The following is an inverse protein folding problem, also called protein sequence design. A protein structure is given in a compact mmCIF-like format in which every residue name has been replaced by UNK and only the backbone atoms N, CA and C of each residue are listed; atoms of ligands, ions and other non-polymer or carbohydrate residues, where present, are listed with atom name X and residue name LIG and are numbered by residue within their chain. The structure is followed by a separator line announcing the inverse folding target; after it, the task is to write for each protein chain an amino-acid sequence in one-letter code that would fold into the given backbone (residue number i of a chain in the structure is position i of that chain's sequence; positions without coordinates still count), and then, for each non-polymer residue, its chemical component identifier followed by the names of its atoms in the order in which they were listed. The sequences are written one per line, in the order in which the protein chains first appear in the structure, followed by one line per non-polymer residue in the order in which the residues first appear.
data_IF_927031220487
#
_entry.id   IF_927031220487
#
_cell.length_a   1.000
_cell.length_b   1.000
_cell.length_c   1.000
_cell.angle_alpha   90.00
_cell.angle_beta   90.00
_cell.angle_gamma   90.00
#
_symmetry.space_group_name_H-M   'P 1'
#
loop_
_entity.id
_entity.type
_entity.pdbx_description
1 polymer ?
#
# COMPACT_ATOMS: atom_id res chain seq x y z
N UNK A 1 3.37 -10.64 21.36
CA UNK A 1 1.75 -10.28 22.42
C UNK A 1 2.40 -9.26 23.80
N UNK A 2 1.84 -7.94 23.76
CA UNK A 2 1.87 -6.77 24.83
C UNK A 2 2.15 -5.79 24.53
N UNK A 3 2.52 -5.52 23.11
CA UNK A 3 2.51 -4.14 23.16
C UNK A 3 0.85 -3.04 22.93
N UNK A 4 1.32 -1.98 23.92
CA UNK A 4 -0.19 -1.60 23.71
C UNK A 4 -0.53 -0.75 22.68
N UNK A 5 -2.26 -0.75 22.75
CA UNK A 5 -2.69 -0.40 21.85
C UNK A 5 -2.59 0.70 20.63
N UNK A 6 -2.42 1.46 21.52
CA UNK A 6 -1.96 2.84 21.04
C UNK A 6 -0.89 3.20 19.93
N UNK A 7 -0.03 2.57 20.76
CA UNK A 7 1.42 2.33 20.17
C UNK A 7 1.12 1.72 18.69
N UNK A 8 0.18 0.22 18.62
CA UNK A 8 -0.06 -0.74 17.44
C UNK A 8 -0.51 0.35 16.46
N UNK A 9 -1.60 1.01 17.22
CA UNK A 9 -2.94 2.14 16.52
C UNK A 9 -2.00 3.13 15.34
N UNK A 10 -1.28 3.48 16.45
CA UNK A 10 -0.09 4.94 15.30
C UNK A 10 0.60 4.24 14.51
N UNK A 11 1.30 2.84 14.91
CA UNK A 11 2.26 2.37 13.73
C UNK A 11 1.49 1.78 12.28
N UNK A 12 0.23 1.35 12.47
CA UNK A 12 -0.45 0.28 11.19
C UNK A 12 -0.53 1.73 10.54
N UNK A 13 -1.36 2.92 11.48
CA UNK A 13 -1.58 3.96 10.56
C UNK A 13 -0.57 4.58 9.71
N UNK A 14 0.32 5.03 10.00
CA UNK A 14 1.46 5.22 9.87
C UNK A 14 2.24 4.59 8.59
N UNK A 15 2.40 3.67 9.01
CA UNK A 15 2.67 2.28 8.08
C UNK A 15 1.65 2.55 6.60
N UNK A 16 0.60 3.06 6.78
CA UNK A 16 -0.33 2.99 5.39
C UNK A 16 0.05 4.26 5.00
N UNK A 17 0.68 5.41 5.33
CA UNK A 17 1.11 6.75 4.88
C UNK A 17 2.54 6.53 4.19
N UNK A 18 2.27 6.06 3.17
CA UNK A 18 3.48 5.58 1.78
C UNK A 18 3.46 7.00 0.90
N UNK A 19 4.64 6.85 0.05
CA UNK A 19 5.02 8.16 -0.67
C UNK A 19 3.87 8.41 -1.75
N UNK A 20 3.46 7.29 -1.92
CA UNK A 20 2.34 7.39 -2.86
C UNK A 20 0.58 8.00 -2.13
N UNK A 21 0.81 8.07 -1.01
CA UNK A 21 -0.50 8.61 -0.19
C UNK A 21 -0.07 9.99 -0.15
N UNK A 22 1.19 10.84 -0.25
CA UNK A 22 1.05 11.90 -0.42
C UNK A 22 1.25 12.56 -2.11
N UNK A 23 2.54 11.84 -2.83
CA UNK A 23 2.56 11.90 -3.92
C UNK A 23 1.19 11.68 -5.37
N UNK A 24 0.85 10.47 -4.78
CA UNK A 24 0.07 9.71 -5.83
C UNK A 24 -1.31 10.38 -5.90
N UNK A 25 -1.98 10.91 -4.38
CA UNK A 25 -2.89 11.24 -4.39
C UNK A 25 -3.23 12.94 -4.65
N UNK A 26 -1.50 13.21 -4.72
CA UNK A 26 -1.78 14.82 -5.44
C UNK A 26 -2.30 14.78 -7.30
N UNK A 27 -1.20 13.59 -7.67
CA UNK A 27 -1.37 12.84 -8.76
C UNK A 27 -2.53 12.79 -9.25
N UNK A 28 -3.16 12.70 -8.37
CA UNK A 28 -5.29 12.03 -9.11
C UNK A 28 -5.74 13.26 -8.39
N UNK A 29 -5.12 14.25 -7.70
CA UNK A 29 -5.65 15.52 -7.44
C UNK A 29 -5.64 15.92 -8.88
N UNK A 30 -4.62 15.99 -10.00
CA UNK A 30 -4.27 16.72 -10.86
C UNK A 30 -5.18 16.18 -12.32
N UNK A 31 -5.10 14.62 -11.73
CA UNK A 31 -5.90 13.80 -12.84
C UNK A 31 -7.57 14.60 -13.07
N UNK A 32 -7.85 14.01 -11.38
CA UNK A 32 -9.32 13.65 -10.88
C UNK A 32 -9.85 15.14 -10.52
N UNK A 33 -9.58 16.26 -10.82
CA UNK A 33 -9.71 17.01 -9.77
C UNK A 33 -10.02 16.76 -8.25
N UNK A 34 -11.21 18.00 -7.52
CA UNK A 34 -11.05 17.91 -6.11
C UNK A 34 -11.70 16.01 -5.90
N UNK A 35 -12.37 15.74 -6.73
CA UNK A 35 -12.84 14.02 -6.28
C UNK A 35 -11.41 13.29 -6.21
N UNK A 36 -10.02 13.80 -6.60
CA UNK A 36 -9.46 12.87 -6.91
C UNK A 36 -8.75 12.29 -5.58
N UNK A 37 -8.21 12.84 -4.69
CA UNK A 37 -8.25 12.86 -2.83
C UNK A 37 -8.98 11.93 -2.27
N UNK A 38 -10.39 12.62 -3.00
CA UNK A 38 -11.23 12.02 -1.77
C UNK A 38 -11.10 10.37 -2.49
N UNK A 39 -11.12 10.48 -3.77
CA UNK A 39 -11.54 8.74 -3.80
C UNK A 39 -10.30 7.51 -4.12
N UNK A 40 -8.99 8.55 -3.78
CA UNK A 40 -8.01 7.57 -3.29
C UNK A 40 -8.35 7.39 -1.82
N UNK A 41 -8.78 8.14 -0.79
CA UNK A 41 -8.45 7.90 0.16
C UNK A 41 -9.89 6.90 0.81
N UNK A 42 -11.02 6.98 0.11
CA UNK A 42 -11.83 5.51 0.47
C UNK A 42 -11.79 4.11 0.21
N UNK A 43 -11.59 4.84 -1.44
CA UNK A 43 -10.81 3.04 -1.99
C UNK A 43 -9.73 2.74 -0.92
N UNK A 44 -8.87 3.50 -0.94
CA UNK A 44 -7.62 2.62 -0.27
C UNK A 44 -8.13 1.95 1.09
N UNK A 45 -9.08 3.03 1.62
CA UNK A 45 -9.65 2.65 3.14
C UNK A 45 -10.87 1.56 3.26
N UNK A 46 -11.17 0.99 2.25
CA UNK A 46 -12.37 -0.09 2.79
C UNK A 46 -11.31 -1.95 2.76
N UNK A 47 -10.06 -1.98 1.89
CA UNK A 47 -9.48 -2.89 2.83
C UNK A 47 -8.94 -3.11 4.08
N UNK A 48 -8.78 -2.23 4.54
CA UNK A 48 -8.67 -2.25 5.95
C UNK A 48 -10.01 -2.94 6.83
N UNK A 49 -11.49 -2.49 6.21
CA UNK A 49 -12.28 -3.00 7.11
C UNK A 49 -12.77 -4.40 6.61
N UNK A 50 -12.00 -4.86 5.59
CA UNK A 50 -11.99 -6.13 5.47
C UNK A 50 -11.15 -7.15 5.91
N UNK A 51 -9.92 -6.35 5.75
CA UNK A 51 -8.80 -7.29 7.28
C UNK A 51 -9.13 -6.96 8.29
N UNK A 52 -9.66 -6.10 8.98
CA UNK A 52 -10.07 -6.67 10.31
C UNK A 52 -10.76 -7.44 10.89
N UNK A 53 -12.08 -7.88 9.91
CA UNK A 53 -12.93 -8.96 10.48
C UNK A 53 -12.00 -10.23 9.99
N UNK A 54 -11.30 -10.24 9.11
CA UNK A 54 -10.00 -11.14 8.76
C UNK A 54 -9.00 -11.79 9.90
N UNK A 55 -8.71 -10.73 10.24
CA UNK A 55 -7.16 -10.81 11.30
C UNK A 55 -8.26 -11.32 12.71
N UNK A 56 -9.37 -10.58 13.29
CA UNK A 56 -10.04 -10.92 14.11
C UNK A 56 -10.39 -12.70 14.11
N UNK A 57 -10.88 -13.35 13.59
CA UNK A 57 -11.02 -14.79 12.39
C UNK A 57 -10.25 -15.79 12.70
N UNK A 58 -9.17 -15.26 11.82
CA UNK A 58 -7.26 -15.95 12.60
C UNK A 58 -7.56 -16.28 14.00
N UNK A 59 -7.22 -15.52 14.30
CA UNK A 59 -6.85 -14.75 16.05
C UNK A 59 -7.45 -15.92 16.76
N UNK A 60 -8.81 -16.01 16.49
CA UNK A 60 -10.06 -16.91 17.21
C UNK A 60 -9.91 -18.53 16.47
N UNK A 61 -9.66 -18.56 15.20
CA UNK A 61 -9.57 -19.89 15.12
C UNK A 61 -8.00 -20.46 14.96
N UNK A 62 -7.12 -19.70 14.89
CA UNK A 62 -5.54 -20.13 14.83
C UNK A 62 -4.65 -19.49 15.56
N UNK A 63 -4.95 -19.45 16.90
CA UNK A 63 -4.57 -18.76 18.07
C UNK A 63 -2.75 -18.36 18.00
N UNK A 64 -2.15 -19.33 17.55
CA UNK A 64 -0.82 -19.91 17.74
C UNK A 64 -0.24 -19.31 16.30
N UNK A 65 -0.93 -18.67 15.15
CA UNK A 65 -0.52 -18.48 13.75
C UNK A 65 0.44 -17.25 14.27
N UNK A 66 1.77 -17.26 13.43
CA UNK A 66 2.36 -16.18 13.04
C UNK A 66 2.38 -15.32 11.77
N UNK A 67 2.00 -16.12 11.02
CA UNK A 67 2.06 -15.37 9.01
C UNK A 67 0.58 -15.93 8.67
N UNK A 68 0.49 -15.02 7.60
CA UNK A 68 -1.09 -15.46 6.85
C UNK A 68 -0.76 -16.96 6.37
N UNK A 69 0.38 -17.35 5.71
CA UNK A 69 0.26 -18.47 4.68
C UNK A 69 1.09 -19.32 5.81
N UNK A 70 0.79 -19.42 7.24
CA UNK A 70 0.90 -20.56 7.77
C UNK A 70 -0.89 -20.64 7.78
N UNK A 71 -1.54 -20.10 8.03
CA UNK A 71 -3.10 -20.13 7.64
C UNK A 71 -3.50 -21.01 6.16
N UNK A 72 -2.69 -20.36 5.54
CA UNK A 72 -3.35 -20.86 4.31
C UNK A 72 -2.92 -22.61 3.82
N UNK A 73 -1.51 -22.51 4.29
CA UNK A 73 -1.18 -23.85 4.74
C UNK A 73 -1.86 -24.99 5.01
N UNK A 74 -2.46 -24.46 6.42
CA UNK A 74 -3.35 -25.60 6.98
C UNK A 74 -4.84 -25.13 6.17
N UNK A 75 -4.87 -24.27 5.79
CA UNK A 75 -6.60 -24.66 5.27
C UNK A 75 -6.17 -24.82 3.59
N UNK A 76 -5.16 -24.42 2.99
CA UNK A 76 -5.74 -25.26 1.42
C UNK A 76 -4.05 -26.16 0.99
N UNK A 77 -3.30 -26.48 2.09
CA UNK A 77 -2.04 -27.48 1.66
C UNK A 77 -0.96 -26.46 1.18
N UNK A 78 -0.05 -27.19 1.30
CA UNK A 78 1.62 -26.67 0.70
C UNK A 78 1.96 -25.52 -0.48
N UNK A 79 0.86 -26.27 -1.64
CA UNK A 79 0.87 -25.96 -3.42
C UNK A 79 0.13 -24.59 -3.40
N UNK A 80 -0.80 -24.40 -2.64
CA UNK A 80 -1.46 -22.98 -2.45
C UNK A 80 -0.61 -22.08 -1.47
N UNK A 81 0.11 -22.66 -0.84
CA UNK A 81 0.92 -21.73 0.51
C UNK A 81 1.92 -21.41 -0.56
N UNK A 82 2.63 -21.45 -1.17
CA UNK A 82 3.54 -21.97 -2.47
C UNK A 82 3.47 -20.06 -2.62
N UNK A 83 2.01 -20.75 -3.72
CA UNK A 83 1.45 -19.32 -5.02
C UNK A 83 1.36 -17.70 -3.74
N UNK A 84 0.34 -18.30 -2.55
CA UNK A 84 0.48 -16.87 -1.62
C UNK A 84 1.83 -16.49 -1.07
N UNK A 85 2.47 -17.12 -1.32
CA UNK A 85 4.15 -16.78 -0.48
C UNK A 85 4.54 -16.30 -1.70
N UNK A 86 4.81 -16.33 -2.68
CA UNK A 86 5.30 -15.41 -4.09
C UNK A 86 4.35 -14.08 -3.99
N UNK A 87 3.04 -14.06 -4.29
CA UNK A 87 2.56 -12.97 -4.20
C UNK A 87 2.61 -11.95 -3.17
N UNK A 88 2.52 -12.35 -1.75
CA UNK A 88 3.06 -11.49 -0.65
C UNK A 88 4.44 -11.15 -0.68
N UNK A 89 5.63 -12.07 -0.91
CA UNK A 89 6.79 -11.46 -1.35
C UNK A 89 6.48 -10.58 -2.02
N UNK A 90 5.67 -10.81 -3.80
CA UNK A 90 5.61 -9.98 -4.40
C UNK A 90 5.02 -8.35 -3.97
N UNK A 91 3.97 -7.97 -3.33
CA UNK A 91 3.37 -7.02 -2.52
C UNK A 91 4.49 -6.54 -1.66
N UNK A 92 5.34 -7.14 -1.04
CA UNK A 92 6.44 -6.42 0.25
C UNK A 92 7.44 -5.51 -0.83
N UNK A 93 8.11 -6.52 -1.70
CA UNK A 93 9.08 -5.61 -2.95
C UNK A 93 8.43 -4.91 -3.74
N UNK A 94 7.06 -4.73 -4.65
CA UNK A 94 6.51 -3.53 -5.10
C UNK A 94 6.26 -2.42 -4.17
N UNK A 95 5.88 -2.44 -3.14
CA UNK A 95 5.34 -1.65 -2.03
C UNK A 95 6.96 -0.93 -1.69
N UNK A 96 7.95 -1.49 -1.46
CA UNK A 96 9.43 -1.17 -1.04
C UNK A 96 10.05 -0.37 -2.53
N UNK A 97 9.46 -0.42 -3.62
CA UNK A 97 10.21 -0.14 -5.29
C UNK A 97 9.09 0.86 -5.55
N UNK A 98 7.73 1.27 -5.05
CA UNK A 98 6.94 2.72 -4.80
C UNK A 98 7.61 3.48 -3.83
N UNK A 99 7.81 3.32 -2.68
CA UNK A 99 8.69 3.91 -1.69
C UNK A 99 10.06 4.77 -1.95
N UNK A 100 10.79 3.60 -2.77
CA UNK A 100 12.18 4.34 -3.38
C UNK A 100 11.77 5.26 -4.70
N UNK A 101 11.01 5.07 -5.58
CA UNK A 101 10.86 6.01 -6.45
C UNK A 101 9.90 7.27 -6.06
N UNK A 102 9.15 6.98 -5.27
CA UNK A 102 8.34 8.26 -4.82
C UNK A 102 9.51 9.14 -3.58
N UNK A 103 10.35 8.93 -3.02
CA UNK A 103 11.40 9.29 -2.17
C UNK A 103 12.99 9.95 -3.67
N UNK A 104 13.06 9.38 -4.49
CA UNK A 104 13.82 9.70 -5.34
C UNK A 104 13.38 11.13 -6.42
N UNK A 105 11.85 10.82 -6.73
CA UNK A 105 11.29 11.78 -7.61
C UNK A 105 11.67 13.03 -5.92
N UNK A 106 11.30 13.05 -5.33
CA UNK A 106 10.85 14.54 -4.09
C UNK A 106 12.74 14.55 -3.63
N UNK A 107 13.62 13.90 -3.67
CA UNK A 107 15.21 14.35 -3.29
C UNK A 107 15.34 15.47 -4.99
N UNK A 108 15.16 14.53 -5.66
CA UNK A 108 15.64 15.54 -7.17
C UNK A 108 14.69 16.78 -7.30
N UNK A 109 12.94 16.77 -7.22
CA UNK A 109 12.54 17.59 -7.75
C UNK A 109 12.94 19.36 -6.34
N UNK A 110 13.08 18.94 -5.46
CA UNK A 110 12.85 19.89 -4.26
C UNK A 110 14.27 20.26 -4.05
N UNK A 111 15.68 19.34 -4.40
CA UNK A 111 17.05 19.79 -4.25
C UNK A 111 18.06 19.50 -5.37
N UNK A 112 17.24 18.89 -6.39
CA UNK A 112 18.46 18.70 -7.49
C UNK A 112 19.50 17.56 -7.42
N UNK A 113 19.11 16.49 -6.31
CA UNK A 113 19.73 15.73 -6.01
C UNK A 113 19.71 14.71 -6.79
N UNK A 114 20.58 14.05 -8.10
CA UNK A 114 20.30 12.67 -8.39
C UNK A 114 19.24 11.45 -8.24
N UNK A 115 18.22 11.60 -8.79
CA UNK A 115 17.36 10.27 -8.41
C UNK A 115 17.73 9.06 -7.95
N UNK A 116 18.73 8.66 -8.55
CA UNK A 116 19.42 7.16 -8.12
C UNK A 116 19.74 7.61 -6.40
N UNK A 117 20.32 8.68 -6.09
CA UNK A 117 21.29 8.86 -4.95
C UNK A 117 20.12 9.00 -4.31
N UNK A 118 18.92 9.72 -4.46
CA UNK A 118 17.97 10.18 -3.81
C UNK A 118 16.42 8.78 -3.57
N UNK A 119 17.28 7.96 -4.31
CA UNK A 119 16.09 6.75 -4.09
C UNK A 119 16.72 5.57 -3.11
N UNK A 120 18.28 5.48 -3.46
CA UNK A 120 19.13 4.24 -3.36
C UNK A 120 19.63 4.45 -1.67
N UNK A 121 19.88 5.57 -1.61
CA UNK A 121 20.32 5.93 0.19
C UNK A 121 19.18 5.85 1.64
N UNK A 122 18.08 6.50 1.43
CA UNK A 122 16.87 6.36 2.15
C UNK A 122 16.50 4.72 2.28
N UNK A 123 16.97 3.79 0.97
CA UNK A 123 16.35 2.40 1.09
C UNK A 123 17.70 1.97 1.93
N UNK A 124 18.56 1.65 1.72
CA UNK A 124 19.84 1.79 2.60
C UNK A 124 19.92 2.16 3.93
N UNK A 125 19.25 3.05 4.23
CA UNK A 125 19.50 3.68 5.53
C UNK A 125 18.26 2.16 6.39
N UNK A 126 17.00 2.40 5.59
CA UNK A 126 15.89 1.81 6.37
C UNK A 126 16.38 0.21 6.08
N UNK A 127 17.61 -0.47 5.00
CA UNK A 127 17.43 -1.78 5.46
C UNK A 127 18.39 -2.05 6.92
N UNK A 128 19.56 -1.43 7.03
CA UNK A 128 20.54 -1.46 7.98
C UNK A 128 19.63 -1.00 8.99
N UNK A 129 18.81 -0.44 9.31
CA UNK A 129 18.06 -0.04 10.89
C UNK A 129 16.83 -1.23 10.95
N UNK A 130 16.04 -1.75 9.93
CA UNK A 130 15.66 -3.07 10.27
C UNK A 130 16.35 -4.33 10.51
N UNK A 131 17.39 -4.42 9.86
CA UNK A 131 18.19 -5.57 9.95
C UNK A 131 18.93 -5.88 11.29
N UNK A 132 18.62 -4.29 12.30
CA UNK A 132 19.13 -4.38 13.69
C UNK A 132 18.15 -4.31 14.37
N UNK A 133 17.14 -3.10 14.35
CA UNK A 133 15.97 -3.45 15.65
C UNK A 133 15.16 -3.94 15.36
N UNK A 134 14.50 -4.80 14.00
CA UNK A 134 13.36 -5.74 14.05
C UNK A 134 11.93 -4.77 14.28
N UNK A 135 11.04 -6.14 14.72
CA UNK A 135 9.35 -5.61 14.38
C UNK A 135 9.40 -4.34 15.83
N UNK A 136 9.98 -4.89 16.70
CA UNK A 136 9.61 -4.02 18.03
C UNK A 136 10.65 -2.41 17.96
N UNK A 137 11.67 -2.58 16.91
CA UNK A 137 11.88 -0.98 16.93
C UNK A 137 11.66 -0.16 15.58
N UNK A 138 11.14 -0.70 14.75
CA UNK A 138 10.17 -0.34 14.03
C UNK A 138 8.67 0.01 14.24
N UNK A 139 7.98 -0.32 15.03
CA UNK A 139 6.49 0.16 16.21
C UNK A 139 7.23 1.37 16.09
N UNK A 140 7.74 1.35 17.57
CA UNK A 140 8.29 2.62 18.36
C UNK A 140 8.72 3.49 17.51
N UNK A 141 9.06 3.53 16.09
CA UNK A 141 9.95 4.43 15.47
C UNK A 141 8.92 5.30 14.44
N UNK A 142 7.73 4.60 14.18
CA UNK A 142 6.48 4.71 13.33
C UNK A 142 5.67 5.96 14.10
N UNK A 143 6.00 5.76 15.80
CA UNK A 143 5.27 6.40 16.58
C UNK A 143 5.21 7.86 16.44
N UNK A 144 6.95 7.94 16.78
CA UNK A 144 7.29 9.26 16.27
C UNK A 144 7.12 9.86 15.16
N UNK A 145 7.13 8.96 13.74
CA UNK A 145 7.36 9.47 12.48
C UNK A 145 5.86 10.11 12.52
N UNK A 146 4.52 9.40 12.70
CA UNK A 146 3.05 9.79 12.82
C UNK A 146 3.60 11.52 13.34
N UNK A 147 3.86 11.64 14.48
CA UNK A 147 3.62 13.23 14.43
C UNK A 147 4.12 14.23 13.26
N UNK A 148 5.51 13.54 13.40
CA UNK A 148 6.05 14.59 12.33
C UNK A 148 5.37 14.52 11.33
N UNK A 149 5.10 13.67 10.62
CA UNK A 149 4.04 13.64 9.27
C UNK A 149 3.07 14.44 9.44
N UNK A 150 1.80 14.25 10.61
CA UNK A 150 0.75 14.88 10.85
C UNK A 150 1.03 16.32 11.72
N UNK A 151 2.05 17.27 11.99
CA UNK A 151 2.50 18.60 12.34
C UNK A 151 2.79 19.40 10.74
N UNK A 152 3.59 18.52 10.26
CA UNK A 152 4.07 19.06 8.37
C UNK A 152 2.84 19.20 8.12
N UNK A 153 2.15 18.27 7.77
CA UNK A 153 0.97 18.60 6.89
C UNK A 153 -0.43 19.36 7.66
N UNK A 154 -0.58 19.70 8.90
CA UNK A 154 -1.40 20.70 9.32
C UNK A 154 -0.77 21.67 8.89
N UNK A 155 0.33 22.23 8.93
CA UNK A 155 1.41 23.38 8.78
C UNK A 155 1.24 23.70 7.32
N UNK A 156 1.41 22.69 6.49
CA UNK A 156 1.82 22.89 5.12
C UNK A 156 0.07 23.35 4.41
N UNK A 157 -1.02 23.30 5.07
CA UNK A 157 -2.09 23.56 3.86
C UNK A 157 -2.66 24.72 4.18
N UNK A 158 -2.19 25.66 5.60
CA UNK A 158 -2.93 26.80 5.40
C UNK A 158 -1.63 27.95 5.28
N UNK A 159 -0.35 27.50 4.50
CA UNK A 159 0.89 28.58 4.25
C UNK A 159 0.36 28.51 2.42
N UNK A 160 -0.39 26.93 1.97
CA UNK A 160 -0.30 26.87 0.75
C UNK A 160 -1.71 27.89 0.33
N UNK A 161 -2.85 27.70 0.43
CA UNK A 161 -3.97 28.71 0.82
C UNK A 161 -3.49 30.45 1.17
N UNK A 162 -2.60 30.75 1.61
CA UNK A 162 -2.07 32.05 2.26
C UNK A 162 -1.26 32.71 0.90
N UNK A 163 -0.54 31.29 0.42
CA UNK A 163 0.37 32.08 -0.66
C UNK A 163 0.09 31.99 -2.05
N UNK A 164 -0.97 31.09 -2.25
CA UNK A 164 -2.07 31.10 -3.69
C UNK A 164 -3.20 31.67 -3.49
N UNK A 165 -3.73 32.06 -2.54
CA UNK A 165 -5.52 32.28 -1.91
C UNK A 165 -6.36 31.46 -2.24
N UNK A 166 -7.27 31.30 -1.86
CA UNK A 166 -8.11 30.37 -1.81
C UNK A 166 -9.02 30.69 -3.63
N UNK A 167 -9.18 32.03 -4.09
CA UNK A 167 -9.70 32.66 -4.58
C UNK A 167 -9.51 32.08 -6.12
N UNK A 168 -7.91 32.43 -5.92
CA UNK A 168 -7.15 32.33 -6.92
C UNK A 168 -7.06 30.56 -7.35
N UNK A 169 -7.13 29.94 -6.49
CA UNK A 169 -6.97 28.36 -7.02
C UNK A 169 -8.49 27.82 -7.30
N UNK A 170 -9.60 28.67 -7.01
CA UNK A 170 -10.91 28.44 -7.32
C UNK A 170 -11.09 29.12 -8.73
N UNK A 171 -10.39 29.98 -8.97
CA UNK A 171 -10.78 30.85 -10.50
C UNK A 171 -10.04 29.88 -11.40
N UNK A 172 -8.83 29.64 -10.82
CA UNK A 172 -7.89 28.58 -11.55
C UNK A 172 -8.70 27.25 -12.25
N UNK A 173 -9.36 26.74 -11.01
CA UNK A 173 -10.11 25.58 -11.19
C UNK A 173 -10.97 25.39 -12.26
N UNK A 174 -11.75 27.07 -12.44
CA UNK A 174 -12.86 27.00 -13.10
C UNK A 174 -12.34 27.14 -14.59
N UNK A 175 -10.96 27.84 -14.67
CA UNK A 175 -10.44 27.94 -16.18
C UNK A 175 -10.23 26.52 -16.23
N UNK A 176 -9.88 25.37 -16.11
CA UNK A 176 -9.08 23.73 -15.46
C UNK A 176 -11.23 22.92 -16.44
N UNK A 177 -12.11 23.49 -16.10
CA UNK A 177 -13.20 23.27 -16.33
C UNK A 177 -14.06 23.61 -18.03
N UNK A 178 -13.46 25.49 -17.62
CA UNK A 178 -14.34 25.59 -18.92
C UNK A 178 -13.44 25.61 -20.13
N UNK A 179 -12.06 26.08 -19.77
CA UNK A 179 -11.36 26.51 -21.31
C UNK A 179 -10.21 25.26 -21.75
N UNK A 180 -11.05 24.29 -22.86
CA UNK A 180 -10.68 23.63 -23.76
C UNK A 180 -8.98 23.40 -23.96
N UNK A 181 -8.27 24.60 -23.74
CA UNK A 181 -6.89 25.36 -24.29
C UNK A 181 -6.22 24.46 -23.25
N UNK A 182 -6.71 24.74 -22.26
CA UNK A 182 -5.97 24.63 -20.71
C UNK A 182 -5.26 22.94 -20.76
N UNK A 183 -4.14 23.26 -20.20
CA UNK A 183 -3.01 22.00 -20.61
C UNK A 183 -3.61 20.99 -19.87
N UNK A 184 -4.67 20.89 -18.40
CA UNK A 184 -5.25 20.18 -17.62
C UNK A 184 -6.55 19.91 -17.43
N UNK A 185 -6.86 20.61 -19.13
CA UNK A 185 -8.55 20.69 -19.45
C UNK A 185 -9.23 19.24 -18.66
N UNK A 186 -10.21 19.34 -17.71
CA UNK A 186 -11.07 18.56 -16.96
C UNK A 186 -12.27 19.24 -16.77
N UNK A 187 -13.52 18.86 -18.01
CA UNK A 187 -14.80 19.33 -17.57
C UNK A 187 -15.33 19.08 -15.66
N UNK A 188 -15.17 18.04 -15.29
CA UNK A 188 -15.33 17.13 -13.82
C UNK A 188 -14.21 18.03 -12.74
N UNK A 189 -13.53 18.73 -13.02
CA UNK A 189 -12.47 18.81 -12.41
C UNK A 189 -13.05 19.27 -10.39
N UNK A 190 -13.72 20.26 -11.02
CA UNK A 190 -14.59 20.81 -9.76
C UNK A 190 -16.04 19.92 -9.05
N UNK A 191 -16.07 18.51 -9.46
CA UNK A 191 -17.11 17.68 -8.86
C UNK A 191 -16.53 16.38 -8.27
N UNK A 192 -17.36 16.77 -7.64
CA UNK A 192 -17.18 15.50 -6.09
C UNK A 192 -17.41 14.03 -6.67
N UNK A 193 -18.36 14.32 -7.54
CA UNK A 193 -19.12 13.02 -8.08
C UNK A 193 -18.66 12.68 -9.69
N UNK A 194 -17.51 13.37 -10.12
CA UNK A 194 -16.75 12.78 -11.18
C UNK A 194 -16.72 11.05 -11.77
N UNK A 195 -16.95 10.88 -12.68
CA UNK A 195 -17.35 9.77 -13.58
C UNK A 195 -15.90 9.11 -13.56
N UNK A 196 -14.83 9.90 -13.60
CA UNK A 196 -13.49 9.55 -13.83
C UNK A 196 -12.73 8.91 -12.28
N UNK A 197 -13.03 10.23 -11.85
CA UNK A 197 -12.51 9.76 -10.27
C UNK A 197 -13.21 8.83 -9.23
N UNK A 198 -14.78 8.38 -9.84
CA UNK A 198 -15.41 7.32 -9.31
C UNK A 198 -14.62 5.92 -9.75
N UNK A 199 -14.37 5.73 -10.87
CA UNK A 199 -13.77 4.63 -11.41
C UNK A 199 -12.66 4.80 -10.94
N UNK A 200 -11.95 5.65 -10.77
CA UNK A 200 -10.24 5.40 -10.17
C UNK A 200 -10.77 5.77 -8.27
N UNK A 201 -11.66 5.62 -7.89
CA UNK A 201 -12.01 5.10 -6.57
C UNK A 201 -11.69 3.61 -6.37
N UNK A 202 -12.95 3.06 -7.44
CA UNK A 202 -13.11 1.51 -7.65
C UNK A 202 -12.01 0.78 -7.90
N UNK A 203 -10.69 1.01 -8.58
CA UNK A 203 -9.60 0.70 -9.23
C UNK A 203 -8.93 1.23 -7.04
N UNK A 204 -8.94 2.14 -6.97
CA UNK A 204 -8.22 1.81 -5.75
C UNK A 204 -8.34 0.92 -4.52
N UNK A 205 -9.75 0.77 -4.27
CA UNK A 205 -10.43 -0.29 -3.87
C UNK A 205 -9.30 -1.98 -4.23
N UNK A 206 -9.57 -2.07 -5.64
CA UNK A 206 -8.84 -3.11 -5.99
C UNK A 206 -7.64 -3.44 -5.47
N UNK A 207 -6.62 -2.22 -5.94
CA UNK A 207 -4.89 -2.05 -5.76
C UNK A 207 -5.54 -2.51 -4.28
N UNK A 208 -5.75 -1.73 -3.25
CA UNK A 208 -5.34 -2.38 -1.96
C UNK A 208 -5.82 -3.41 -1.02
N UNK A 209 -6.59 -3.84 -2.06
CA UNK A 209 -7.00 -4.93 -1.26
C UNK A 209 -6.16 -6.39 -1.61
N UNK A 210 -5.35 -6.07 -2.73
CA UNK A 210 -3.99 -6.86 -2.88
C UNK A 210 -2.59 -6.52 -1.85
N UNK A 211 -2.81 -5.10 -2.27
CA UNK A 211 -1.58 -4.75 -1.01
C UNK A 211 -1.60 -5.14 0.72
N UNK A 212 -2.95 -4.45 0.97
CA UNK A 212 -3.07 -4.86 2.00
C UNK A 212 -3.75 -6.03 2.63
N UNK A 213 -4.65 -7.10 2.25
CA UNK A 213 -4.65 -8.15 2.54
C UNK A 213 -3.72 -9.08 2.34
N UNK A 214 -2.07 -9.16 1.39
CA UNK A 214 -1.11 -10.15 1.24
C UNK A 214 0.13 -9.36 1.58
N UNK A 215 -0.08 -8.29 2.76
CA UNK A 215 1.10 -7.86 3.79
C UNK A 215 1.51 -8.31 4.58
N UNK A 216 1.75 -9.52 5.09
CA UNK A 216 2.47 -9.74 6.36
C UNK A 216 2.81 -9.01 7.26
N UNK A 217 2.88 -7.06 7.24
CA UNK A 217 3.30 -6.82 8.12
C UNK A 217 2.05 -6.04 8.81
N UNK A 218 0.63 -6.41 8.14
CA UNK A 218 0.29 -6.09 8.98
C UNK A 218 -0.39 -6.71 9.81
N UNK A 219 -0.42 -8.00 9.49
CA UNK A 219 -0.90 -9.31 10.24
C UNK A 219 0.17 -9.14 11.06
N UNK A 220 1.43 -9.27 10.96
CA UNK A 220 2.35 -8.71 12.49
C UNK A 220 1.93 -8.06 13.55
N UNK A 221 1.60 -6.98 12.65
CA UNK A 221 1.32 -5.76 14.07
C UNK A 221 -0.06 -6.25 14.74
N UNK A 222 -0.97 -6.32 13.80
CA UNK A 222 -2.60 -7.16 14.27
C UNK A 222 -2.28 -8.20 15.13
N UNK A 223 -1.06 -9.13 14.95
CA UNK A 223 -0.69 -10.46 15.98
C UNK A 223 -0.36 -9.90 17.04
N UNK A 224 0.76 -8.79 17.19
CA UNK A 224 1.08 -8.21 18.11
C UNK A 224 0.53 -7.66 19.01
N UNK A 225 -0.77 -7.01 18.87
CA UNK A 225 -1.93 -6.21 19.66
C UNK A 225 -2.22 -7.06 20.64
N UNK A 226 -2.51 -6.46 21.95
CA UNK A 226 -2.79 -6.96 23.13
C UNK A 226 -4.23 -7.84 23.59
N UNK A 227 -5.38 -6.86 22.45
CA UNK A 227 -6.49 -7.11 22.74
C UNK A 227 -7.52 -7.36 21.21
N UNK A 228 -8.53 -8.33 20.61
CA UNK A 228 -9.21 -7.73 19.42
C UNK A 228 -9.94 -6.85 19.68
N UNK A 229 -10.52 -6.03 20.80
CA UNK A 229 -11.28 -4.92 21.00
C UNK A 229 -10.17 -3.20 20.66
N UNK A 230 -9.01 -3.90 20.83
CA UNK A 230 -7.93 -2.65 21.04
C UNK A 230 -7.38 -2.29 19.63
N UNK A 231 -7.61 -4.01 19.32
CA UNK A 231 -7.55 -3.86 16.89
C UNK A 231 -8.48 -3.37 16.38
N UNK A 232 -9.83 -3.68 16.84
CA UNK A 232 -10.76 -3.17 16.16
C UNK A 232 -10.68 -1.21 15.67
N UNK A 233 -10.79 -1.30 17.53
CA UNK A 233 -10.91 0.72 17.54
C UNK A 233 -9.38 1.07 17.12
N UNK A 234 -8.59 0.72 16.91
CA UNK A 234 -6.71 1.06 16.34
C UNK A 234 -7.22 1.07 14.93
N UNK A 235 -7.78 0.02 14.01
CA UNK A 235 -8.17 0.05 12.96
C UNK A 235 -9.09 1.19 12.27
N UNK A 236 -9.96 1.13 13.04
CA UNK A 236 -11.06 1.98 12.13
C UNK A 236 -10.99 3.87 12.56
N UNK A 237 -10.28 3.99 13.94
CA UNK A 237 -10.01 5.33 13.93
C UNK A 237 -8.76 5.72 13.63
N UNK A 238 -7.81 5.26 13.16
CA UNK A 238 -7.02 5.20 12.43
C UNK A 238 -7.00 5.83 10.84
N UNK A 239 -7.73 4.59 10.49
CA UNK A 239 -7.98 4.32 9.00
C UNK A 239 -8.81 5.75 8.88
N UNK A 240 -9.67 6.18 9.59
CA UNK A 240 -11.21 7.23 9.31
C UNK A 240 -10.47 8.68 9.94
N UNK A 241 -9.93 8.86 10.71
CA UNK A 241 -9.62 10.08 11.30
C UNK A 241 -7.99 10.20 11.26
N UNK A 242 -6.72 9.92 11.28
CA UNK A 242 -5.59 9.55 11.05
C UNK A 242 -5.37 9.74 9.98
N UNK A 243 -5.64 8.32 8.69
CA UNK A 243 -5.09 8.51 7.33
C UNK A 243 -5.97 8.95 6.55
N UNK A 244 -7.54 9.07 6.43
CA UNK A 244 -7.92 9.58 5.07
C UNK A 244 -8.01 10.87 4.63
N UNK A 245 -7.76 11.66 6.08
CA UNK A 245 -7.77 13.29 5.66
C UNK A 245 -6.35 13.63 5.13
N UNK A 246 -5.05 12.85 5.00
CA UNK A 246 -3.92 12.94 4.50
C UNK A 246 -4.14 13.22 2.85
N UNK A 247 -4.82 11.78 2.15
CA UNK A 247 -4.58 11.70 0.76
C UNK A 247 -5.80 12.83 0.23
N UNK A 248 -7.24 13.49 0.92
CA UNK A 248 -8.19 14.24 0.88
C UNK A 248 -7.02 15.58 0.49
N UNK A 249 -6.58 15.60 1.73
CA UNK A 249 -5.99 17.41 1.43
C UNK A 249 -4.49 17.20 0.33
N UNK A 250 -3.75 15.80 -0.01
CA UNK A 250 -2.88 15.84 -1.00
C UNK A 250 -3.25 15.84 -2.10
N UNK A 251 -4.80 15.22 -2.73
CA UNK A 251 -5.38 15.29 -3.64
C UNK A 251 -6.28 16.58 -4.07
N UNK A 252 -6.89 17.31 -3.08
CA UNK A 252 -7.69 18.47 -2.74
C UNK A 252 -6.86 19.68 -2.81
N UNK A 253 -5.85 19.78 -1.91
CA UNK A 253 -5.24 21.07 -1.84
C UNK A 253 -3.29 21.22 -2.71
N UNK A 254 -3.26 20.00 -2.34
CA UNK A 254 -1.73 19.85 -3.35
C UNK A 254 -1.70 20.28 -5.05
N UNK A 255 -2.71 18.54 -5.58
CA UNK A 255 -2.81 18.17 -7.03
C UNK A 255 -3.49 19.86 -7.42
N UNK A 256 -4.89 19.79 -7.06
CA UNK A 256 -5.43 21.39 -7.08
C UNK A 256 -5.20 22.16 -7.48
N UNK A 257 -4.29 22.43 -6.33
CA UNK A 257 -3.91 23.71 -6.69
C UNK A 257 -2.61 24.14 -7.72
N UNK A 258 -1.71 22.80 -8.28
CA UNK A 258 -0.93 22.68 -8.95
C UNK A 258 -1.47 23.25 -10.29
N UNK A 259 -3.13 22.40 -10.90
CA UNK A 259 -3.40 22.79 -12.13
C UNK A 259 -4.59 23.67 -12.13
N UNK A 260 -4.53 24.46 -10.90
CA UNK A 260 -4.94 25.58 -10.61
C UNK A 260 -3.84 27.12 -11.10
N UNK A 261 -2.99 26.39 -11.24
CA UNK A 261 -2.16 27.37 -11.99
C UNK A 261 -1.40 27.34 -13.83
N UNK A 262 -2.15 26.74 -13.84
CA UNK A 262 -1.86 26.13 -15.36
C UNK A 262 -0.98 24.83 -15.60
N UNK A 263 -0.61 24.35 -14.62
CA UNK A 263 1.13 23.51 -14.54
C UNK A 263 0.14 22.23 -14.71
N UNK A 264 0.91 21.41 -15.86
CA UNK A 264 0.59 19.93 -15.71
C UNK A 264 1.93 19.94 -16.29
N UNK A 265 1.57 17.97 -16.46
CA UNK A 265 2.80 16.97 -17.43
C UNK A 265 3.13 17.67 -18.22
N UNK A 266 4.42 17.77 -18.83
CA UNK A 266 4.46 18.30 -20.45
C UNK A 266 4.58 20.12 -19.91
N UNK A 267 3.75 20.97 -19.16
CA UNK A 267 3.84 22.06 -18.91
C UNK A 267 4.18 22.39 -17.55
N UNK A 268 5.58 22.49 -16.84
CA UNK A 268 5.98 23.08 -16.03
C UNK A 268 6.44 21.19 -14.95
N UNK A 269 6.06 20.29 -15.51
CA UNK A 269 6.24 19.32 -14.40
C UNK A 269 7.40 18.35 -15.52
N UNK A 270 7.86 17.44 -15.20
CA UNK A 270 8.30 16.15 -16.21
C UNK A 270 7.17 15.08 -15.75
N UNK A 271 7.08 15.04 -14.55
CA UNK A 271 5.83 14.17 -13.85
C UNK A 271 4.80 14.70 -13.36
N UNK A 272 3.28 14.03 -13.49
CA UNK A 272 2.38 14.48 -12.80
C UNK A 272 2.84 14.50 -11.15
N UNK A 273 3.60 13.17 -11.09
CA UNK A 273 3.87 12.70 -9.23
C UNK A 273 4.75 13.82 -8.77
N UNK A 274 5.38 15.22 -9.49
CA UNK A 274 5.96 15.70 -9.04
C UNK A 274 5.25 16.93 -8.19
N UNK A 275 3.41 17.17 -8.33
CA UNK A 275 2.82 17.58 -8.31
C UNK A 275 2.88 18.27 -6.44
N UNK A 276 3.07 17.61 -5.83
CA UNK A 276 3.29 17.81 -4.17
C UNK A 276 4.80 18.39 -4.27
N UNK A 277 5.73 18.03 -4.55
CA UNK A 277 7.07 18.72 -4.17
C UNK A 277 7.00 20.16 -5.31
N UNK A 278 6.18 20.09 -6.09
CA UNK A 278 6.36 21.64 -6.90
C UNK A 278 5.82 22.40 -6.06
N UNK A 279 4.52 22.30 -5.61
CA UNK A 279 4.07 23.46 -4.75
C UNK A 279 4.31 23.54 -3.36
N UNK A 280 5.10 22.37 -2.53
CA UNK A 280 5.93 22.86 -1.93
C UNK A 280 7.00 23.35 -1.99
N UNK A 281 7.22 23.25 -3.03
CA UNK A 281 9.01 24.07 -3.25
C UNK A 281 8.79 25.66 -3.61
N UNK A 282 7.80 26.15 -3.93
CA UNK A 282 6.65 26.96 -4.44
C UNK A 282 6.74 27.55 -3.42
N UNK A 283 5.89 27.21 -2.16
CA UNK A 283 5.42 28.06 -0.95
C UNK A 283 6.68 27.88 0.04
N UNK A 284 7.19 27.13 -0.02
CA UNK A 284 8.53 27.29 1.04
C UNK A 284 9.90 27.72 0.52
N UNK A 285 10.16 28.02 -0.64
CA UNK A 285 10.86 29.25 -1.38
C UNK A 285 12.48 28.20 -1.08
N UNK A 286 12.35 26.77 -1.03
CA UNK A 286 13.63 26.07 -0.95
C UNK A 286 14.27 26.20 1.07
N UNK A 287 13.63 26.84 1.25
CA UNK A 287 14.56 27.53 3.03
C UNK A 287 13.47 26.04 3.92
N UNK A 288 14.14 26.25 4.99
CA UNK A 288 13.53 24.70 6.35
C UNK A 288 12.47 24.08 6.06
N UNK A 289 11.42 24.88 5.91
CA UNK A 289 9.82 24.12 5.56
C UNK A 289 10.10 23.21 3.97
N UNK A 290 10.98 23.01 3.21
CA UNK A 290 11.27 22.75 1.60
C UNK A 290 12.19 21.13 2.73
N UNK A 291 12.85 21.12 3.71
CA UNK A 291 13.49 20.03 4.14
C UNK A 291 12.61 19.64 5.30
N UNK A 292 11.86 20.33 5.81
CA UNK A 292 10.51 19.67 6.44
C UNK A 292 9.57 18.52 5.77
N UNK A 293 9.17 19.08 4.63
CA UNK A 293 8.38 18.39 3.65
C UNK A 293 9.00 17.21 2.72
N UNK A 294 10.57 17.46 2.85
CA UNK A 294 11.36 16.04 2.25
C UNK A 294 11.56 15.03 3.11
N UNK A 295 11.58 15.72 4.52
CA UNK A 295 11.53 14.73 5.78
C UNK A 295 10.01 13.63 5.91
N UNK A 296 9.52 14.79 5.52
CA UNK A 296 8.01 14.13 5.75
C UNK A 296 8.17 13.00 5.18
N UNK A 297 7.73 13.01 3.47
CA UNK A 297 7.91 11.94 2.51
C UNK A 297 8.91 10.64 2.69
N UNK A 298 10.02 10.85 2.99
CA UNK A 298 11.15 10.17 3.46
C UNK A 298 10.73 9.51 5.32
N UNK A 299 10.06 9.70 5.83
CA UNK A 299 9.73 9.37 6.97
C UNK A 299 8.25 8.42 6.37
N UNK A 300 7.50 8.96 6.01
CA UNK A 300 6.07 8.08 4.69
C UNK A 300 7.01 6.88 4.49
N UNK A 301 8.07 6.85 3.68
CA UNK A 301 8.70 5.51 3.03
C UNK A 301 9.28 4.81 3.95
N UNK A 302 10.15 5.16 5.25
CA UNK A 302 10.99 4.69 6.03
C UNK A 302 9.82 3.62 6.52
N UNK A 303 8.74 4.50 7.38
CA UNK A 303 7.76 3.55 8.03
C UNK A 303 7.00 2.34 7.41
N UNK A 304 6.66 2.57 6.31
CA UNK A 304 6.23 1.34 5.19
C UNK A 304 7.25 0.57 5.18
N UNK A 305 8.39 1.17 4.96
CA UNK A 305 9.60 0.12 4.25
C UNK A 305 9.61 -0.19 5.33
N UNK A 306 9.83 -0.33 6.67
CA UNK A 306 10.29 -0.72 7.93
C UNK A 306 9.52 -1.98 7.62
N UNK A 307 7.91 -1.44 7.86
CA UNK A 307 7.17 -2.85 8.11
C UNK A 307 7.23 -3.74 6.94
N UNK A 308 7.75 -3.32 5.84
CA UNK A 308 7.26 -4.50 4.19
C UNK A 308 8.67 -5.37 4.59
N UNK A 309 9.72 -5.12 4.86
CA UNK A 309 11.05 -5.18 5.64
C UNK A 309 11.57 -6.69 6.68
N UNK A 310 10.07 -6.23 7.82
CA UNK A 310 10.28 -6.79 8.92
C UNK A 310 8.96 -7.92 8.63
N UNK A 311 7.66 -7.56 7.86
CA UNK A 311 7.30 -8.91 6.78
C UNK A 311 7.51 -9.77 6.01
N UNK A 312 8.93 -9.34 5.26
CA UNK A 312 9.61 -10.20 4.45
C UNK A 312 10.53 -11.32 5.58
N UNK A 313 10.93 -10.44 6.53
CA UNK A 313 12.08 -10.98 7.67
C UNK A 313 10.87 -12.53 8.01
N UNK A 314 9.75 -12.12 8.38
CA UNK A 314 8.65 -13.38 8.85
C UNK A 314 8.55 -14.28 7.89
N UNK A 315 8.14 -14.14 6.83
CA UNK A 315 7.58 -15.17 5.85
C UNK A 315 9.06 -15.79 5.07
N UNK A 316 10.22 -15.41 5.30
CA UNK A 316 11.20 -15.88 4.73
C UNK A 316 11.54 -16.90 5.77
N UNK A 317 11.58 -16.43 6.94
CA UNK A 317 12.10 -17.26 8.07
C UNK A 317 11.53 -18.34 8.34
N UNK A 318 9.76 -18.11 8.59
CA UNK A 318 8.68 -19.47 8.97
C UNK A 318 8.45 -19.70 8.09
N UNK A 319 8.87 -19.65 6.74
CA UNK A 319 7.63 -20.13 5.90
C UNK A 319 8.93 -21.02 4.64
N UNK A 320 9.92 -20.42 4.72
CA UNK A 320 11.06 -20.59 3.60
C UNK A 320 12.08 -21.62 4.25
N UNK A 321 12.89 -20.81 5.53
CA UNK A 321 13.92 -21.40 6.22
C UNK A 321 13.73 -22.52 6.66
N UNK A 322 12.63 -22.01 7.79
CA UNK A 322 12.31 -23.40 8.74
C UNK A 322 11.82 -24.34 8.51
N UNK A 323 11.06 -24.25 7.21
CA UNK A 323 9.92 -25.27 6.44
C UNK A 323 10.78 -26.18 5.15
N UNK A 324 11.79 -25.85 3.92
CA UNK A 324 12.44 -26.26 3.58
C UNK A 324 13.95 -26.19 3.69
N UNK A 325 14.73 -25.36 4.53
CA UNK A 325 15.85 -25.38 4.54
C UNK A 325 16.52 -25.74 5.76
N UNK A 326 16.15 -25.51 7.29
CA UNK A 326 16.33 -25.77 8.25
C UNK A 326 15.47 -25.98 9.18
N UNK A 327 14.62 -27.70 9.25
CA UNK A 327 13.45 -27.39 10.64
C UNK A 327 13.52 -27.28 11.75
N UNK A 328 15.16 -27.75 11.71
CA UNK A 328 15.69 -27.82 14.02
C UNK A 328 16.16 -26.45 13.86
N UNK A 329 16.27 -25.32 12.85
CA UNK A 329 17.02 -23.95 13.24
C UNK A 329 16.92 -23.36 14.69
N UNK A 330 17.46 -23.16 15.09
CA UNK A 330 17.56 -22.07 16.71
C UNK A 330 17.13 -20.55 15.84
N UNK A 331 16.41 -19.57 17.09
CA UNK A 331 16.07 -18.04 16.74
C UNK A 331 17.64 -17.62 16.39
N UNK A 332 18.41 -17.68 16.68
CA UNK A 332 19.79 -16.63 16.88
C UNK A 332 19.78 -17.47 14.89
N UNK A 333 19.71 -18.50 14.29
CA UNK A 333 19.90 -18.97 13.09
C UNK A 333 18.73 -18.17 12.46
N UNK A 334 17.53 -18.27 12.68
CA UNK A 334 16.13 -17.70 11.99
C UNK A 334 16.72 -16.59 12.05
N UNK A 335 17.30 -15.31 13.42
CA UNK A 335 16.86 -13.85 13.08
C UNK A 335 18.59 -14.05 12.25
N UNK A 336 19.52 -14.50 12.12
CA UNK A 336 20.95 -14.42 11.41
C UNK A 336 20.23 -14.74 9.95
N UNK A 337 19.57 -15.67 9.87
CA UNK A 337 18.94 -15.62 7.72
C UNK A 337 17.84 -14.42 7.80
N UNK A 338 17.16 -14.11 8.55
CA UNK A 338 16.09 -12.69 8.57
C UNK A 338 17.15 -11.32 7.74
N UNK A 339 17.99 -11.51 8.74
CA UNK A 339 19.05 -10.38 8.46
C UNK A 339 19.40 -10.49 6.87
N UNK A 340 20.15 -11.45 6.76
CA UNK A 340 20.99 -11.45 5.60
C UNK A 340 19.56 -11.31 4.25
N UNK A 341 18.50 -11.79 4.21
CA UNK A 341 17.23 -11.61 3.41
C UNK A 341 17.01 -10.64 3.27
N UNK A 342 17.10 -9.24 4.51
CA UNK A 342 16.69 -7.95 4.42
C UNK A 342 17.50 -6.99 3.17
N UNK A 343 18.93 -7.52 3.33
CA UNK A 343 19.78 -7.23 2.06
C UNK A 343 19.60 -7.06 0.89
N UNK A 344 19.09 -9.07 0.71
CA UNK A 344 19.08 -9.60 -0.62
C UNK A 344 17.72 -8.59 -0.89
N UNK A 345 16.63 -8.59 -0.29
CA UNK A 345 15.33 -7.99 -0.81
C UNK A 345 15.41 -6.46 -1.47
N UNK A 346 16.26 -5.89 0.07
CA UNK A 346 16.32 -4.18 -0.44
C UNK A 346 17.20 -4.25 -1.65
N UNK A 347 18.13 -4.58 -1.99
CA UNK A 347 19.75 -4.95 -3.18
C UNK A 347 18.43 -5.14 -4.27
N UNK A 348 17.67 -6.14 -4.40
CA UNK A 348 16.89 -6.13 -5.58
C UNK A 348 16.12 -5.00 -6.37
N UNK A 349 16.06 -4.21 -5.02
CA UNK A 349 14.37 -3.43 -4.77
C UNK A 349 15.13 -2.31 -5.30
N UNK A 350 16.47 -1.59 -4.61
CA UNK A 350 17.50 -0.91 -4.98
C UNK A 350 17.69 -0.64 -6.91
N UNK A 351 17.77 -1.91 -7.16
CA UNK A 351 18.05 -1.96 -8.42
C UNK A 351 17.07 -1.83 -9.17
N UNK A 352 15.41 -2.23 -9.04
CA UNK A 352 14.21 -1.88 -9.70
C UNK A 352 14.14 -0.71 -9.90
N UNK A 353 14.07 -0.15 -8.84
CA UNK A 353 13.74 0.93 -8.21
C UNK A 353 14.66 2.22 -9.37
N UNK A 354 16.00 2.35 -9.57
CA UNK A 354 16.80 3.06 -10.43
C UNK A 354 16.44 2.67 -12.12
N UNK A 355 15.92 1.49 -12.38
CA UNK A 355 15.16 1.16 -14.12
C UNK A 355 13.81 1.75 -13.91
N UNK A 356 12.93 1.71 -12.69
CA UNK A 356 11.99 2.47 -12.83
C UNK A 356 11.85 3.89 -12.81
N UNK A 357 12.93 4.83 -12.55
CA UNK A 357 12.98 6.19 -12.92
C UNK A 357 11.96 7.23 -14.22
N UNK A 358 11.13 7.56 -13.63
CA UNK A 358 10.75 8.52 -14.59
C UNK A 358 9.29 7.85 -14.85
N UNK A 359 8.94 6.58 -14.08
CA UNK A 359 7.60 5.89 -14.07
C UNK A 359 6.61 7.10 -12.91
N UNK A 360 5.57 7.31 -13.77
CA UNK A 360 4.57 7.77 -12.27
C UNK A 360 4.09 6.92 -11.48
N UNK A 361 4.18 7.40 -10.18
CA UNK A 361 3.80 6.84 -9.06
C UNK A 361 2.48 5.76 -8.77
N UNK A 362 1.32 6.54 -9.76
CA UNK A 362 -0.29 6.51 -9.19
C UNK A 362 -0.46 5.15 -10.51
N UNK A 363 0.54 5.60 -11.48
CA UNK A 363 0.05 4.39 -12.50
C UNK A 363 0.77 3.12 -12.22
N UNK A 364 2.11 3.29 -11.38
CA UNK A 364 2.98 2.10 -10.71
C UNK A 364 1.72 1.40 -9.45
N UNK A 365 0.73 2.37 -9.50
CA UNK A 365 0.01 2.08 -7.69
C UNK A 365 -0.77 1.28 -8.50
N UNK A 366 -1.82 1.72 -9.87
CA UNK A 366 -2.72 1.21 -9.89
C UNK A 366 -2.49 -0.27 -10.74
N UNK A 367 -1.67 -0.21 -11.63
CA UNK A 367 -0.60 -1.56 -12.14
C UNK A 367 -0.94 -2.42 -10.90
N UNK A 368 -0.84 -2.27 -9.88
CA UNK A 368 -0.03 -3.64 -9.18
C UNK A 368 -1.37 -4.28 -8.35
N UNK A 369 -2.55 -3.07 -8.77
CA UNK A 369 -4.01 -4.19 -8.37
C UNK A 369 -3.90 -5.04 -9.08
N UNK A 370 -3.86 -5.10 -10.50
CA UNK A 370 -4.00 -6.33 -11.88
C UNK A 370 -3.20 -7.68 -10.96
N UNK A 371 -1.37 -7.21 -10.71
CA UNK A 371 -0.76 -8.24 -10.06
C UNK A 371 -1.47 -8.80 -8.69
N UNK A 372 -1.93 -7.97 -8.03
CA UNK A 372 -2.06 -8.89 -6.24
C UNK A 372 -3.58 -8.80 -5.95
N UNK A 373 -4.35 -8.27 -6.54
CA UNK A 373 -6.08 -8.62 -6.42
C UNK A 373 -6.83 -9.99 -6.22
N UNK A 374 -6.17 -11.10 -7.37
CA UNK A 374 -6.32 -12.26 -7.47
C UNK A 374 -6.37 -12.88 -6.57
N UNK A 375 -5.71 -13.34 -5.78
CA UNK A 375 -5.59 -14.42 -4.21
C UNK A 375 -6.24 -13.37 -3.13
N UNK A 376 -7.21 -12.75 -2.87
CA UNK A 376 -7.65 -11.79 -1.71
C UNK A 376 -9.36 -12.38 -1.86
N UNK A 377 -9.61 -13.11 -3.17
CA UNK A 377 -11.24 -13.60 -3.12
C UNK A 377 -11.06 -14.94 -2.69
N UNK A 378 -9.91 -15.96 -2.77
CA UNK A 378 -9.29 -17.47 -2.18
C UNK A 378 -9.09 -16.90 -0.69
N UNK A 379 -8.38 -16.28 -0.29
CA UNK A 379 -8.08 -15.85 1.34
C UNK A 379 -9.39 -15.39 2.18
N UNK A 380 -10.37 -14.69 1.63
CA UNK A 380 -11.25 -14.52 2.06
C UNK A 380 -12.57 -15.65 2.37
N UNK A 381 -12.44 -16.35 1.19
CA UNK A 381 -13.06 -17.42 1.03
C UNK A 381 -12.87 -18.42 2.08
N UNK A 382 -11.72 -18.86 1.96
CA UNK A 382 -10.22 -19.49 2.90
C UNK A 382 -10.66 -19.08 4.41
N UNK A 383 -11.00 -18.37 4.90
CA UNK A 383 -11.26 -18.15 6.45
C UNK A 383 -13.19 -18.12 6.76
N UNK A 384 -13.96 -18.16 6.19
CA UNK A 384 -15.07 -17.96 5.83
C UNK A 384 -15.92 -19.79 5.44
N UNK A 385 -15.67 -20.29 4.58
CA UNK A 385 -16.44 -21.17 3.37
C UNK A 385 -15.75 -22.27 3.33
N UNK A 386 -16.38 -23.44 4.03
CA UNK A 386 -16.16 -25.06 4.15
C UNK A 386 -16.00 -25.22 3.09
N UNK A 387 -16.73 -24.82 1.55
CA UNK A 387 -16.65 -25.93 0.46
C UNK A 387 -15.16 -25.15 -0.61
N UNK A 388 -14.86 -23.87 -0.49
CA UNK A 388 -13.50 -23.91 -1.27
C UNK A 388 -12.51 -24.75 -1.24
N UNK A 389 -12.30 -25.30 -2.36
CA UNK A 389 -10.97 -26.51 -2.60
C UNK A 389 -9.75 -25.47 -2.92
N UNK A 390 -8.40 -26.03 -2.73
CA UNK A 390 -7.62 -25.90 -3.03
C UNK A 390 -7.40 -25.87 -4.57
N UNK A 391 -8.25 -26.58 -5.31
CA UNK A 391 -7.88 -26.44 -6.67
C UNK A 391 -8.92 -25.17 -7.29
N UNK A 392 -10.12 -24.60 -6.68
CA UNK A 392 -10.73 -23.70 -7.16
C UNK A 392 -10.05 -22.12 -6.84
N UNK A 393 -9.32 -23.03 -5.59
CA UNK A 393 -8.21 -21.48 -5.48
C UNK A 393 -7.14 -21.11 -5.91
N UNK A 394 -6.68 -21.94 -6.55
CA UNK A 394 -5.45 -21.97 -7.89
C UNK A 394 -5.82 -21.52 -9.15
N UNK A 395 -7.48 -22.29 -9.50
CA UNK A 395 -7.97 -21.20 -10.91
C UNK A 395 -8.27 -20.70 -10.72
N UNK A 396 -9.09 -19.81 -9.46
CA UNK A 396 -9.10 -18.29 -9.58
C UNK A 396 -8.44 -17.32 -9.14
N UNK A 397 -7.41 -17.92 -8.83
CA UNK A 397 -6.16 -17.15 -8.81
C UNK A 397 -5.45 -16.54 -10.25
N UNK A 398 -4.99 -17.71 -11.03
CA UNK A 398 -4.66 -17.80 -12.39
C UNK A 398 -5.81 -17.02 -13.15
N UNK A 399 -7.24 -17.27 -13.37
CA UNK A 399 -7.40 -16.84 -14.14
C UNK A 399 -8.12 -15.22 -14.33
N UNK A 400 -8.10 -14.77 -13.04
CA UNK A 400 -8.18 -13.78 -12.42
C UNK A 400 -6.58 -12.49 -12.96
N UNK A 401 -5.95 -13.18 -12.57
CA UNK A 401 -4.54 -12.47 -13.14
C UNK A 401 -4.48 -12.14 -14.51
N UNK A 402 -4.83 -13.92 -15.43
CA UNK A 402 -4.71 -13.42 -17.06
C UNK A 402 -5.89 -12.68 -17.42
N UNK A 403 -7.10 -12.57 -16.83
CA UNK A 403 -7.94 -11.60 -16.89
C UNK A 403 -8.16 -9.89 -17.00
N UNK A 404 -7.30 -10.19 -15.76
CA UNK A 404 -6.72 -8.55 -15.45
C UNK A 404 -6.17 -7.79 -16.42
N UNK A 405 -4.61 -8.95 -16.46
CA UNK A 405 -3.46 -8.49 -17.48
C UNK A 405 -3.67 -8.71 -18.96
N UNK A 406 -4.69 -9.19 -19.97
CA UNK A 406 -5.18 -9.27 -21.14
C UNK A 406 -6.39 -8.27 -21.09
N UNK A 407 -7.52 -7.71 -19.97
CA UNK A 407 -7.81 -6.53 -19.99
C UNK A 407 -6.83 -5.33 -20.38
N UNK A 408 -5.95 -4.79 -19.64
CA UNK A 408 -4.74 -4.20 -19.62
C UNK A 408 -4.51 -3.58 -20.86
N UNK A 409 -3.43 -4.91 -21.39
CA UNK A 409 -3.25 -4.72 -22.85
C UNK A 409 -3.64 -5.19 -24.01
N UNK A 410 -5.13 -5.28 -24.07
CA UNK A 410 -5.74 -5.76 -25.15
C UNK A 410 -6.83 -4.38 -25.43
N UNK A 411 -7.40 -4.26 -24.04
CA UNK A 411 -8.46 -2.86 -24.58
C UNK A 411 -7.37 -1.56 -25.32
N UNK A 412 -7.87 -0.88 -26.46
CA UNK A 412 -6.95 0.03 -26.84
C UNK A 412 -7.42 1.06 -25.87
N UNK A 413 -8.47 1.36 -25.51
CA UNK A 413 -8.94 2.81 -24.77
C UNK A 413 -8.27 3.00 -23.31
N UNK A 414 -6.95 3.75 -23.31
CA UNK A 414 -6.36 3.99 -22.12
C UNK A 414 -6.87 4.75 -21.07
N UNK A 415 -8.15 5.53 -21.38
CA UNK A 415 -8.74 5.82 -20.11
C UNK A 415 -9.86 4.65 -19.21
N UNK A 416 -9.88 3.55 -19.90
CA UNK A 416 -11.16 2.31 -19.10
C UNK A 416 -9.97 1.26 -19.04
N UNK A 417 -8.68 0.77 -19.94
CA UNK A 417 -8.12 -0.19 -19.85
C UNK A 417 -7.72 -0.49 -18.33
N UNK A 418 -7.06 0.48 -17.54
CA UNK A 418 -6.28 -0.20 -15.96
C UNK A 418 -7.74 0.00 -15.35
N UNK A 419 -8.84 -0.12 -16.03
CA UNK A 419 -10.33 -0.16 -14.83
C UNK A 419 -10.88 -1.33 -14.67
N UNK A 420 -11.25 -1.25 -16.44
CA UNK A 420 -11.30 -3.38 -16.43
C UNK A 420 -10.33 -4.07 -15.83
N UNK A 421 -9.20 -3.86 -16.13
CA UNK A 421 -7.91 -4.91 -16.15
C UNK A 421 -7.90 -5.24 -14.35
N UNK A 422 -8.30 -4.26 -13.66
CA UNK A 422 -8.17 -3.76 -11.72
C UNK A 422 -9.67 -4.90 -11.67
N UNK A 423 -10.71 -4.17 -12.59
CA UNK A 423 -12.02 -5.44 -11.70
C UNK A 423 -11.83 -6.78 -11.83
N UNK A 424 -11.58 -6.67 -13.54
CA UNK A 424 -11.66 -8.10 -13.96
C UNK A 424 -10.43 -9.12 -12.84
N UNK A 425 -9.38 -8.63 -12.40
CA UNK A 425 -8.49 -9.09 -11.35
C UNK A 425 -8.98 -9.75 -10.26
N UNK A 426 -10.05 -9.12 -9.57
CA UNK A 426 -10.56 -9.04 -8.50
C UNK A 426 -12.02 -9.92 -9.00
N UNK A 427 -12.66 -9.31 -9.93
CA UNK A 427 -14.19 -10.41 -9.63
C UNK A 427 -13.99 -11.52 -10.27
N UNK A 428 -13.58 -11.61 -11.27
CA UNK A 428 -12.98 -12.80 -11.93
C UNK A 428 -12.90 -14.09 -10.64
N UNK A 429 -11.87 -13.88 -9.90
CA UNK A 429 -11.32 -14.91 -9.12
C UNK A 429 -12.51 -14.73 -7.65
N UNK A 430 -13.62 -14.10 -7.44
CA UNK A 430 -14.87 -13.92 -6.47
C UNK A 430 -15.43 -14.56 -7.23
N UNK A 431 -16.35 -14.91 -8.64
CA UNK A 431 -17.12 -14.59 -9.36
C UNK A 431 -16.70 -16.56 -8.91
N UNK A 432 -15.67 -16.97 -9.65
CA UNK A 432 -15.08 -18.01 -9.72
C UNK A 432 -14.71 -19.12 -8.12
N UNK A 433 -14.62 -18.47 -7.11
CA UNK A 433 -14.84 -18.87 -5.83
C UNK A 433 -15.97 -19.13 -5.45
N UNK A 434 -16.78 -18.05 -5.68
CA UNK A 434 -18.27 -18.38 -5.25
C UNK A 434 -19.05 -19.28 -5.97
N UNK A 435 -19.25 -19.34 -7.29
CA UNK A 435 -19.59 -20.85 -8.12
C UNK A 435 -18.88 -21.86 -7.69
N UNK A 436 -17.76 -22.00 -7.71
CA UNK A 436 -17.06 -23.33 -7.79
C UNK A 436 -17.31 -23.80 -6.60
N UNK A 437 -16.96 -22.94 -5.13
CA UNK A 437 -17.98 -23.28 -3.97
C UNK A 437 -19.28 -23.57 -3.83
N UNK A 438 -19.87 -23.24 -4.52
CA UNK A 438 -21.35 -23.35 -4.10
C UNK A 438 -21.74 -25.15 -4.91
N UNK A 439 -20.98 -25.61 -5.98
CA UNK A 439 -21.16 -26.88 -6.22
C UNK A 439 -19.89 -28.17 -5.78
N UNK A 440 -19.38 -27.37 -5.08
CA UNK A 440 -18.09 -28.28 -4.99
C UNK A 440 -18.79 -29.45 -3.42
N UNK A 441 -18.04 -30.62 -3.63
CA UNK A 441 -18.57 -31.66 -2.34
C UNK A 441 -17.30 -31.48 -1.88
N UNK A 442 -16.29 -30.63 -2.05
CA UNK A 442 -15.17 -30.71 -0.83
C UNK A 442 -15.95 -29.87 0.60
N UNK A 443 -15.25 -30.45 1.43
CA UNK A 443 -15.76 -29.82 2.61
C UNK A 443 -14.34 -29.97 3.83
N UNK A 444 -13.62 -28.69 4.22
CA UNK A 444 -13.23 -28.23 5.77
C UNK A 444 -13.22 -28.27 6.61
N UNK A 445 -12.77 -29.40 7.60
CA UNK A 445 -12.80 -28.73 9.29
C UNK A 445 -12.17 -27.65 9.71
N UNK A 446 -12.76 -26.72 9.76
CA UNK A 446 -12.20 -25.40 10.66
C UNK A 446 -11.51 -25.63 12.09
N UNK A 447 -12.31 -26.98 12.95
CA UNK A 447 -11.37 -27.46 14.11
C UNK A 447 -10.00 -27.59 14.25
N UNK A 448 -9.73 -28.45 12.93
CA UNK A 448 -8.73 -28.58 12.49
C UNK A 448 -7.49 -27.52 13.38
N UNK A 449 -7.72 -26.30 12.09
CA UNK A 449 -6.99 -24.66 12.77
C UNK A 449 -6.74 -24.70 13.95
N UNK A 450 -7.62 -24.86 14.88
CA UNK A 450 -7.46 -24.70 16.63
C UNK A 450 -6.41 -25.57 17.01
N UNK A 451 -6.08 -26.46 16.84
CA UNK A 451 -5.33 -28.01 16.75
C UNK A 451 -3.61 -27.63 16.42
N UNK A 452 -3.63 -26.42 15.75
CA UNK A 452 -2.50 -25.83 15.16
C UNK A 452 -1.75 -25.80 15.94
N UNK A 453 -0.40 -26.12 15.97
CA UNK A 453 1.05 -25.82 16.89
C UNK A 453 2.00 -25.25 16.33
N UNK A 454 2.90 -24.50 15.93
CA UNK A 454 3.39 -23.89 14.90
C UNK A 454 4.85 -25.35 15.40
N UNK A 455 5.61 -25.26 14.37
CA UNK A 455 6.76 -25.89 15.05
C UNK A 455 7.60 -25.76 15.71
N UNK A 456 7.58 -24.85 16.46
CA UNK A 456 8.51 -24.09 17.28
C UNK A 456 7.91 -24.42 18.37
N UNK A 457 7.25 -24.67 19.21
CA UNK A 457 6.82 -25.42 20.19
C UNK A 457 7.51 -26.79 20.94
N UNK A 458 8.41 -26.58 20.34
CA UNK A 458 9.51 -27.47 21.43
C UNK A 458 9.95 -26.94 22.30
N UNK A 459 9.68 -26.77 23.43
CA UNK A 459 10.24 -26.51 24.93
C UNK A 459 11.41 -25.40 24.89
#
# INVERSE_FOLDING_TARGET
RGIPSSLVAASVMVSWVWTTTIMGSAEAGMSFGISGGLNYAWGNSIPFFVLIPLVLHLRKKMPKCTTFTEFITQRYGAGVSKLFFIFGIGVIVYVLIAQGVGIGIVFNSMFGIPYEVGAVIPLAIVTVYIAKAGLRGSIFNDVIQFFIISIIMIVSVPLILQYLGMENIYNGLVDVVTNPDNVNYNPEALSLASGGGFRYGLTAVVVAMGQVLLDQGYYSKAIATASSKSLLRAYVIGTVVAWMPIPIICGGVFGCSVISMGVGEGAGLALASEAAPYIMKLVYGGGLGSVMFVLMVFMAGMTTGGGCLSGAQALFTADFYKKYVNPTATEEQQMKFGRKITFVVSGIVMVVVILLKGKSLLMMDIFSGILFAAPTSSLIAGMYCKRTSPKIAVFSIVCGLASGLIAFFVIPNEDINWFVGNLLALLVPAVIVIVGSLFSKYEYDFEKLKAYEPDHAVN
#
